data_IF_482977110729
#
_entry.id   IF_482977110729
#
_cell.length_a   1.000
_cell.length_b   1.000
_cell.length_c   1.000
_cell.angle_alpha   90.00
_cell.angle_beta   90.00
_cell.angle_gamma   90.00
#
_symmetry.space_group_name_H-M   'P 1'
#
loop_
_entity.id
_entity.type
_entity.pdbx_description
1 polymer ?
#
# COMPACT_ATOMS: atom_id res chain seq x y z
N UNK A 1 16.52 23.07 3.26
CA UNK A 1 15.62 22.99 4.60
C UNK A 1 15.70 20.99 4.28
N UNK A 2 16.41 20.23 5.24
CA UNK A 2 16.04 19.32 5.53
C UNK A 2 14.62 18.57 5.74
N UNK A 3 14.64 17.35 4.66
CA UNK A 3 13.28 17.01 4.53
C UNK A 3 12.67 16.75 5.56
N UNK A 4 13.17 16.25 7.35
CA UNK A 4 12.36 15.99 8.30
C UNK A 4 12.35 17.41 9.22
N UNK A 5 12.36 18.56 8.62
CA UNK A 5 12.01 19.66 9.18
C UNK A 5 10.68 19.98 8.64
N UNK A 6 10.27 20.18 6.97
CA UNK A 6 9.49 19.99 6.93
C UNK A 6 8.43 18.94 7.08
N UNK A 7 8.90 18.09 7.21
CA UNK A 7 7.86 16.37 8.20
C UNK A 7 7.34 16.89 9.72
N UNK A 8 8.36 17.77 10.03
CA UNK A 8 7.80 18.23 11.44
C UNK A 8 6.94 19.04 11.37
N UNK A 9 6.93 20.26 10.71
CA UNK A 9 6.17 21.74 10.44
C UNK A 9 4.70 20.67 10.23
N UNK A 10 4.33 19.89 9.40
CA UNK A 10 3.15 19.68 8.51
C UNK A 10 2.72 18.88 9.84
N UNK A 11 3.55 18.28 10.63
CA UNK A 11 2.96 17.46 11.69
C UNK A 11 2.43 18.49 12.47
N UNK A 12 3.27 19.36 13.32
CA UNK A 12 2.67 20.16 13.85
C UNK A 12 1.12 21.04 13.06
N UNK A 13 1.58 21.53 12.23
CA UNK A 13 0.14 21.95 11.59
C UNK A 13 -1.57 21.17 11.39
N UNK A 14 -1.01 19.82 11.24
CA UNK A 14 -1.81 18.83 11.80
C UNK A 14 -2.76 18.70 12.69
N UNK A 15 -1.46 18.29 13.81
CA UNK A 15 -2.23 18.45 14.99
C UNK A 15 -3.31 19.39 16.09
N UNK A 16 -2.65 21.40 15.10
CA UNK A 16 -3.56 22.07 15.05
C UNK A 16 -5.34 21.66 15.18
N UNK A 17 -5.58 20.91 14.21
CA UNK A 17 -7.09 20.62 13.35
C UNK A 17 -7.42 19.14 13.94
N UNK A 18 -8.57 19.12 14.78
CA UNK A 18 -8.90 17.73 15.16
C UNK A 18 -9.18 16.86 14.09
N UNK A 19 -10.54 17.54 12.56
CA UNK A 19 -10.13 16.78 11.49
C UNK A 19 -8.95 15.92 10.78
N UNK A 20 -7.29 16.44 11.33
CA UNK A 20 -6.35 15.77 10.85
C UNK A 20 -5.50 15.09 11.54
N UNK A 21 -6.46 14.86 12.57
CA UNK A 21 -5.76 13.79 13.56
C UNK A 21 -4.78 12.61 12.78
N UNK A 22 -5.72 11.80 12.06
CA UNK A 22 -5.39 10.78 11.47
C UNK A 22 -3.74 10.94 10.68
N UNK A 23 -3.79 11.95 10.07
CA UNK A 23 -3.32 12.63 8.78
C UNK A 23 -2.14 12.97 9.86
N UNK A 24 -2.09 13.37 11.12
CA UNK A 24 -0.64 14.35 11.78
C UNK A 24 0.24 13.03 12.43
N UNK A 25 -0.73 12.15 12.41
CA UNK A 25 0.04 10.25 12.94
C UNK A 25 0.51 9.82 11.89
N UNK A 26 0.07 9.72 10.84
CA UNK A 26 0.46 9.60 9.66
C UNK A 26 2.44 10.10 9.65
N UNK A 27 2.04 11.59 9.48
CA UNK A 27 3.01 12.05 9.11
C UNK A 27 4.21 12.02 10.16
N UNK A 28 4.05 11.88 11.54
CA UNK A 28 4.41 11.26 12.50
C UNK A 28 5.28 10.38 12.53
N UNK A 29 4.92 9.23 11.91
CA UNK A 29 5.47 8.06 12.11
C UNK A 29 5.96 8.19 10.31
N UNK A 30 6.10 9.10 9.50
CA UNK A 30 7.38 9.09 8.72
C UNK A 30 8.84 9.99 9.12
N UNK A 31 8.23 11.41 10.27
CA UNK A 31 9.00 11.85 11.11
C UNK A 31 10.03 10.84 11.57
N UNK A 32 9.30 9.95 12.16
CA UNK A 32 10.21 8.52 13.18
C UNK A 32 10.97 7.77 12.07
N UNK A 33 10.39 7.50 11.19
CA UNK A 33 11.42 6.67 10.45
C UNK A 33 12.56 7.06 10.02
N UNK A 34 12.53 8.88 9.12
CA UNK A 34 13.55 9.63 8.86
C UNK A 34 14.72 10.19 10.07
N UNK A 35 14.45 10.03 11.37
CA UNK A 35 15.02 9.88 12.18
C UNK A 35 15.87 8.59 12.55
N UNK A 36 15.20 7.46 12.43
CA UNK A 36 15.83 5.81 12.51
C UNK A 36 16.94 5.46 11.32
N UNK A 37 16.51 6.49 10.29
CA UNK A 37 17.42 6.04 8.94
C UNK A 37 17.14 4.37 8.75
N UNK A 38 16.28 3.88 8.86
CA UNK A 38 16.10 2.34 8.69
C UNK A 38 15.72 2.68 6.96
N UNK A 39 15.89 1.61 5.62
CA UNK A 39 15.20 1.67 4.93
C UNK A 39 14.42 0.39 4.78
N UNK A 40 13.23 0.33 4.40
CA UNK A 40 12.68 -0.75 3.99
C UNK A 40 12.54 -0.96 2.74
N UNK A 41 12.71 -2.61 2.35
CA UNK A 41 12.54 -2.51 1.04
C UNK A 41 11.59 -3.82 0.95
N UNK A 42 10.75 -3.62 0.14
CA UNK A 42 9.57 -4.92 -0.13
C UNK A 42 10.27 -5.58 -1.55
N UNK A 43 10.14 -7.23 -0.85
CA UNK A 43 10.35 -7.90 -2.25
C UNK A 43 8.89 -8.46 -3.06
N UNK A 44 8.47 -7.71 -3.45
CA UNK A 44 7.00 -8.03 -4.61
C UNK A 44 7.15 -8.30 -6.01
N UNK A 45 5.96 -9.06 -6.66
CA UNK A 45 5.74 -9.55 -7.42
C UNK A 45 4.99 -10.98 -7.50
N UNK A 46 4.36 -11.40 -8.74
CA UNK A 46 3.24 -12.32 -8.41
C UNK A 46 3.44 -13.74 -8.06
N UNK A 47 2.88 -14.13 -7.67
CA UNK A 47 2.58 -15.47 -7.36
C UNK A 47 3.68 -16.69 -8.08
N UNK A 48 3.90 -17.32 -7.53
CA UNK A 48 5.32 -18.57 -8.29
C UNK A 48 6.32 -17.76 -8.82
N UNK A 49 6.37 -16.40 -9.17
CA UNK A 49 8.22 -15.55 -9.44
C UNK A 49 9.37 -16.48 -8.16
N UNK A 50 8.66 -16.73 -7.15
CA UNK A 50 10.25 -17.26 -5.98
C UNK A 50 10.19 -15.99 -5.64
N UNK A 51 9.71 -15.28 -4.69
CA UNK A 51 9.65 -14.36 -3.88
C UNK A 51 10.36 -15.00 -1.90
N UNK A 52 10.60 -15.70 -1.70
CA UNK A 52 10.30 -16.35 -0.90
C UNK A 52 11.98 -17.15 -0.98
N UNK A 53 11.89 -18.12 -1.86
CA UNK A 53 13.07 -18.57 -2.34
C UNK A 53 14.44 -17.50 -2.30
N UNK A 54 14.07 -16.15 -2.99
CA UNK A 54 15.03 -14.94 -3.26
C UNK A 54 15.69 -14.39 -1.93
N UNK A 55 14.84 -14.29 -1.11
CA UNK A 55 14.25 -13.33 0.21
C UNK A 55 15.68 -14.81 1.25
N UNK A 56 15.25 -15.58 1.09
CA UNK A 56 16.20 -16.88 1.54
C UNK A 56 17.60 -16.86 0.85
N UNK A 57 17.77 -17.22 -0.24
CA UNK A 57 19.02 -16.79 -0.91
C UNK A 57 20.17 -15.71 -0.31
N UNK A 58 18.75 -14.18 -0.32
CA UNK A 58 19.83 -13.28 0.48
C UNK A 58 20.56 -13.37 1.52
N UNK A 59 19.50 -13.98 2.65
CA UNK A 59 19.56 -14.66 3.75
C UNK A 59 21.21 -15.25 4.15
N UNK A 60 21.14 -16.42 3.37
CA UNK A 60 21.87 -16.98 2.90
C UNK A 60 21.58 -18.25 3.92
N UNK A 61 19.77 -18.21 4.31
CA UNK A 61 19.54 -19.56 5.30
C UNK A 61 18.45 -19.63 4.89
N UNK A 62 17.73 -20.97 4.77
CA UNK A 62 16.20 -21.14 4.83
C UNK A 62 15.67 -20.52 5.68
N UNK A 63 14.90 -19.92 6.28
CA UNK A 63 14.21 -19.24 7.06
C UNK A 63 13.10 -19.06 7.30
N UNK A 64 12.61 -18.76 6.11
CA UNK A 64 10.88 -18.98 5.12
C UNK A 64 10.96 -19.88 4.33
N UNK A 65 9.59 -20.38 4.88
CA UNK A 65 9.26 -22.11 4.33
C UNK A 65 8.25 -21.46 2.88
N UNK A 66 8.94 -22.55 1.93
CA UNK A 66 9.31 -22.45 0.59
C UNK A 66 8.31 -23.96 -0.14
N UNK A 67 7.65 -23.23 -1.13
CA UNK A 67 6.56 -24.64 -1.76
C UNK A 67 6.25 -24.53 -3.09
N UNK A 68 5.44 -25.37 -3.36
CA UNK A 68 4.92 -24.83 -4.93
C UNK A 68 3.46 -24.62 -4.99
N UNK A 69 2.64 -24.44 -3.78
CA UNK A 69 1.75 -23.82 -3.70
C UNK A 69 1.57 -22.70 -3.03
N UNK A 70 0.43 -21.38 -3.03
CA UNK A 70 0.61 -20.48 -1.98
C UNK A 70 1.24 -20.45 -0.94
N UNK A 71 2.34 -19.64 -0.23
CA UNK A 71 2.92 -20.26 0.53
C UNK A 71 2.59 -18.83 2.34
N UNK A 72 3.01 -17.74 1.20
CA UNK A 72 3.10 -16.32 1.85
C UNK A 72 1.56 -15.97 1.91
N UNK A 73 0.65 -15.68 2.88
CA UNK A 73 -0.38 -15.50 3.39
C UNK A 73 -0.59 -14.37 4.06
N UNK A 74 0.88 -14.13 4.78
CA UNK A 74 1.12 -12.68 5.94
C UNK A 74 2.44 -12.22 5.55
N UNK A 75 2.61 -11.14 5.60
CA UNK A 75 3.85 -10.09 5.24
C UNK A 75 4.83 -10.65 6.81
N UNK A 76 5.87 -10.77 6.14
CA UNK A 76 7.14 -10.80 7.35
C UNK A 76 8.66 -9.84 6.88
N UNK A 77 8.55 -9.45 7.73
CA UNK A 77 9.25 -8.52 8.45
C UNK A 77 10.82 -8.76 9.10
N UNK A 78 12.06 -8.55 8.12
CA UNK A 78 13.10 -9.46 8.56
C UNK A 78 14.33 -8.30 8.76
N UNK A 79 14.42 -7.78 9.94
CA UNK A 79 15.52 -7.36 10.73
C UNK A 79 17.09 -7.67 10.96
N UNK A 80 17.72 -7.11 11.14
CA UNK A 80 19.30 -6.96 11.29
C UNK A 80 18.93 -7.22 13.25
N UNK A 81 19.76 -7.99 14.02
CA UNK A 81 19.87 -8.30 15.31
C UNK A 81 21.12 -9.29 15.53
N UNK A 82 22.25 -8.12 16.58
CA UNK A 82 22.98 -9.48 16.82
C UNK A 82 23.47 -10.50 18.02
N UNK A 83 23.14 -11.54 17.82
CA UNK A 83 23.16 -12.62 18.43
C UNK A 83 21.89 -13.48 18.06
N UNK A 84 21.04 -12.75 17.14
CA UNK A 84 19.70 -13.86 16.73
C UNK A 84 19.97 -14.44 15.79
N UNK A 85 19.89 -16.01 15.64
CA UNK A 85 19.89 -17.19 14.64
C UNK A 85 18.71 -17.19 13.53
N UNK A 86 17.75 -16.72 13.50
CA UNK A 86 16.73 -16.43 13.23
C UNK A 86 16.17 -17.68 13.28
N UNK A 87 16.07 -18.39 14.73
CA UNK A 87 15.40 -19.85 14.79
C UNK A 87 13.84 -19.21 15.60
N UNK A 88 13.73 -18.07 15.64
CA UNK A 88 12.61 -17.41 16.69
C UNK A 88 12.04 -16.42 15.61
N UNK A 89 10.66 -16.22 15.57
CA UNK A 89 9.67 -15.26 15.17
C UNK A 89 8.51 -14.49 16.46
N UNK A 90 8.27 -13.10 15.61
CA UNK A 90 7.13 -12.88 16.53
C UNK A 90 5.97 -12.44 15.61
N UNK A 91 4.64 -12.99 15.52
CA UNK A 91 3.61 -13.14 15.04
C UNK A 91 2.96 -12.16 15.84
N UNK A 92 2.39 -11.09 15.18
CA UNK A 92 1.37 -10.17 15.48
C UNK A 92 0.36 -10.24 14.78
N UNK A 93 -1.06 -10.19 15.49
CA UNK A 93 -2.66 -10.51 14.82
C UNK A 93 -3.29 -9.39 14.95
N UNK A 94 -3.92 -9.43 13.99
CA UNK A 94 -5.30 -8.41 13.96
C UNK A 94 -5.91 -7.76 15.18
N UNK A 95 -6.07 -8.79 15.91
CA UNK A 95 -6.64 -8.68 17.48
C UNK A 95 -5.80 -8.04 18.42
N UNK A 96 -4.52 -7.09 18.05
CA UNK A 96 -3.46 -6.94 18.79
C UNK A 96 -2.78 -7.38 19.64
N UNK A 97 -2.97 -8.77 19.58
CA UNK A 97 -1.54 -10.07 20.54
C UNK A 97 -0.89 -10.17 19.72
N UNK A 98 0.21 -10.89 20.38
CA UNK A 98 1.51 -10.89 20.05
C UNK A 98 1.94 -12.15 20.66
N UNK A 99 2.49 -13.29 19.29
CA UNK A 99 3.45 -14.51 19.88
C UNK A 99 4.58 -14.39 19.41
N UNK A 100 5.82 -15.53 20.40
CA UNK A 100 6.99 -15.78 20.14
C UNK A 100 6.79 -16.88 19.50
N UNK A 101 7.43 -17.75 18.37
CA UNK A 101 7.29 -18.97 17.59
C UNK A 101 8.31 -19.48 16.88
N UNK A 102 8.89 -20.60 17.22
CA UNK A 102 9.72 -20.97 16.42
C UNK A 102 9.64 -21.03 14.92
N UNK A 103 10.98 -20.75 14.21
CA UNK A 103 10.41 -20.24 12.66
C UNK A 103 10.38 -21.71 12.27
N UNK A 104 10.84 -22.74 12.74
CA UNK A 104 10.21 -24.47 12.01
C UNK A 104 8.62 -24.01 11.86
N UNK A 105 7.80 -23.61 12.67
CA UNK A 105 6.49 -23.49 12.48
C UNK A 105 5.98 -22.55 12.22
N UNK A 106 6.68 -21.35 11.14
CA UNK A 106 6.32 -20.28 10.75
C UNK A 106 4.81 -20.56 9.42
N UNK A 107 5.27 -22.03 8.57
CA UNK A 107 4.57 -22.23 7.75
C UNK A 107 2.87 -22.45 8.26
N UNK A 108 2.87 -23.20 9.73
CA UNK A 108 1.17 -22.83 10.20
C UNK A 108 0.41 -21.06 10.22
N UNK A 109 1.41 -19.96 10.23
CA UNK A 109 0.95 -18.54 10.63
C UNK A 109 0.99 -17.94 8.81
N UNK A 110 1.90 -18.32 8.30
CA UNK A 110 2.01 -17.51 6.69
C UNK A 110 1.59 -18.62 5.50
N UNK A 111 1.47 -19.66 5.97
CA UNK A 111 1.10 -20.93 4.64
C UNK A 111 0.07 -20.55 4.52
N UNK A 112 -0.95 -20.66 2.99
CA UNK A 112 -2.41 -20.98 2.57
C UNK A 112 -2.78 -21.62 2.93
N UNK A 113 -1.83 -23.02 2.87
CA UNK A 113 -2.32 -24.29 3.58
C UNK A 113 -2.40 -24.60 4.41
N UNK A 114 -2.17 -24.00 5.68
CA UNK A 114 -2.31 -24.46 7.15
C UNK A 114 -2.48 -22.84 8.07
N UNK A 115 -3.19 -21.81 7.12
CA UNK A 115 -3.55 -20.36 7.40
C UNK A 115 -4.59 -20.02 6.51
N UNK A 116 -5.53 -21.00 5.98
CA UNK A 116 -6.14 -20.38 4.48
C UNK A 116 -6.84 -19.35 4.96
N UNK A 117 -6.81 -18.47 3.62
CA UNK A 117 -7.35 -17.05 3.50
C UNK A 117 -7.21 -15.93 5.10
N UNK A 118 -6.16 -16.67 5.83
CA UNK A 118 -5.74 -15.84 6.72
C UNK A 118 -6.65 -15.70 8.18
N UNK A 119 -7.05 -17.10 8.42
CA UNK A 119 -8.46 -17.33 9.51
C UNK A 119 -7.57 -17.22 10.24
N UNK A 120 -6.26 -17.24 11.32
CA UNK A 120 -6.07 -16.64 12.43
C UNK A 120 -5.59 -15.30 12.68
N UNK A 121 -5.94 -14.55 11.20
CA UNK A 121 -5.59 -13.15 11.73
C UNK A 121 -4.29 -12.24 12.05
N UNK A 122 -3.15 -12.99 11.24
CA UNK A 122 -1.94 -12.72 11.47
C UNK A 122 -2.10 -11.32 10.61
N UNK A 123 -1.48 -10.47 11.32
CA UNK A 123 -1.20 -9.09 10.84
C UNK A 123 0.26 -8.99 10.12
N UNK A 124 1.23 -9.81 10.65
CA UNK A 124 2.66 -9.38 10.51
C UNK A 124 3.07 -10.17 11.53
N UNK A 125 4.66 -10.64 10.63
CA UNK A 125 5.65 -11.12 11.39
C UNK A 125 7.06 -10.73 11.43
N UNK A 126 7.55 -10.77 12.57
CA UNK A 126 8.83 -10.35 12.37
C UNK A 126 9.91 -11.25 12.40
N UNK A 127 10.76 -11.20 11.92
CA UNK A 127 11.71 -11.88 11.95
C UNK A 127 13.44 -11.34 12.02
N UNK A 128 14.26 -11.15 13.24
CA UNK A 128 15.42 -11.19 13.53
C UNK A 128 16.59 -12.22 13.26
N UNK A 129 17.76 -12.02 12.57
CA UNK A 129 18.80 -12.86 11.74
C UNK A 129 20.13 -11.94 11.76
N UNK A 130 20.95 -12.22 11.92
CA UNK A 130 22.48 -11.82 11.74
C UNK A 130 22.82 -11.97 10.60
N UNK A 131 21.70 -11.98 9.56
CA UNK A 131 21.93 -11.85 7.84
C UNK A 131 22.69 -10.68 7.27
N UNK A 132 24.00 -10.85 7.23
CA UNK A 132 24.98 -9.19 6.70
C UNK A 132 24.00 -8.87 5.81
N UNK A 133 23.68 -9.23 5.11
CA UNK A 133 22.39 -7.85 4.44
C UNK A 133 21.74 -7.04 4.72
N UNK A 134 21.57 -7.38 5.88
CA UNK A 134 21.10 -6.53 6.91
C UNK A 134 21.06 -5.39 7.49
N UNK A 135 22.13 -5.81 7.59
CA UNK A 135 23.49 -4.43 8.89
C UNK A 135 22.98 -3.32 8.15
N UNK A 136 23.38 -2.28 9.58
CA UNK A 136 23.39 -1.09 8.50
C UNK A 136 21.84 -0.05 8.14
N UNK A 137 21.15 -0.75 8.73
CA UNK A 137 19.44 -0.50 9.02
C UNK A 137 18.75 -0.76 7.71
N UNK A 138 19.17 -1.94 7.33
CA UNK A 138 18.04 -2.09 6.31
C UNK A 138 17.26 -3.57 6.89
N UNK A 139 15.95 -2.92 6.16
CA UNK A 139 14.93 -4.00 6.79
C UNK A 139 14.14 -4.82 5.43
N UNK A 140 14.77 -5.98 5.28
CA UNK A 140 13.60 -6.73 4.09
C UNK A 140 12.31 -7.18 4.36
N UNK A 141 11.21 -7.06 3.54
CA UNK A 141 9.53 -7.52 3.98
C UNK A 141 9.69 -8.23 2.44
N UNK A 142 9.59 -9.74 3.08
CA UNK A 142 8.51 -10.68 2.15
C UNK A 142 7.28 -10.61 2.05
N UNK A 143 6.49 -10.43 1.20
CA UNK A 143 4.95 -10.34 1.05
C UNK A 143 4.32 -11.15 0.48
N UNK A 144 3.20 -11.35 -0.10
CA UNK A 144 2.39 -12.00 -0.59
C UNK A 144 2.25 -11.95 -2.30
N UNK A 145 1.68 -12.63 -2.66
CA UNK A 145 2.09 -12.89 -4.11
C UNK A 145 1.03 -11.83 -4.58
N UNK A 146 1.34 -11.18 -5.39
CA UNK A 146 0.37 -10.17 -6.03
C UNK A 146 -0.49 -10.78 -7.14
N UNK A 147 -1.75 -10.80 -7.31
CA UNK A 147 -3.09 -11.14 -8.11
C UNK A 147 -2.79 -13.08 -7.66
N UNK A 148 -2.32 -13.04 -6.40
CA UNK A 148 -2.94 -14.40 -5.74
C UNK A 148 -4.27 -14.31 -5.54
N UNK A 149 -5.41 -15.51 -5.81
CA UNK A 149 -6.46 -16.20 -5.99
C UNK A 149 -7.45 -15.22 -4.22
N UNK A 150 -6.79 -14.98 -3.67
CA UNK A 150 -7.09 -14.22 -1.97
C UNK A 150 -7.03 -12.71 -2.41
N UNK A 151 -7.66 -12.05 -1.76
CA UNK A 151 -7.86 -10.34 -2.00
C UNK A 151 -7.02 -9.93 -1.29
N UNK A 152 -7.22 -10.67 0.45
CA UNK A 152 -5.92 -9.48 1.17
C UNK A 152 -5.10 -9.75 1.50
N UNK A 153 -4.18 -10.82 0.07
CA UNK A 153 -2.82 -10.87 -0.25
C UNK A 153 -2.10 -9.72 -0.62
N UNK A 154 -2.60 -9.72 -2.26
CA UNK A 154 -3.06 -8.08 -2.63
C UNK A 154 -2.93 -7.56 -1.93
N UNK A 155 -4.10 -6.73 -1.30
CA UNK A 155 -4.19 -5.33 -0.47
C UNK A 155 -2.75 -5.23 0.09
N UNK A 156 -2.28 -6.51 0.87
CA UNK A 156 -1.27 -6.57 2.03
C UNK A 156 -0.11 -5.72 0.96
N UNK A 157 0.18 -6.79 -0.27
CA UNK A 157 1.59 -6.69 -1.40
C UNK A 157 1.30 -4.95 -1.60
N UNK A 158 0.15 -4.81 -1.55
CA UNK A 158 0.36 -3.11 -1.73
C UNK A 158 0.23 -1.88 -1.08
N UNK A 159 -0.44 -2.24 0.08
CA UNK A 159 -0.03 -1.81 1.55
C UNK A 159 1.61 -1.41 1.95
N UNK A 160 2.68 -2.50 1.99
CA UNK A 160 3.47 -2.75 2.21
C UNK A 160 4.44 -2.06 1.06
N UNK A 161 4.37 -2.02 -0.22
CA UNK A 161 4.80 -1.49 -1.16
C UNK A 161 5.17 -0.24 -0.97
N UNK A 162 3.22 0.98 -0.51
CA UNK A 162 3.50 1.72 -0.10
C UNK A 162 4.17 1.97 0.78
N UNK A 163 4.23 1.72 2.11
CA UNK A 163 5.16 2.02 3.30
C UNK A 163 6.42 1.68 2.94
N UNK A 164 6.88 1.15 2.29
CA UNK A 164 8.83 1.07 2.06
C UNK A 164 9.03 2.33 1.00
N UNK A 165 9.96 1.94 1.40
CA UNK A 165 11.40 2.82 0.42
C UNK A 165 11.79 2.81 -0.54
N UNK A 166 12.30 1.15 -0.68
CA UNK A 166 12.68 0.59 -2.28
C UNK A 166 11.86 -0.81 -2.25
N UNK A 167 11.73 -1.14 -3.67
CA UNK A 167 10.76 -2.15 -4.29
C UNK A 167 11.63 -3.30 -4.76
N UNK A 168 12.13 -4.39 -4.45
CA UNK A 168 12.34 -5.22 -5.57
C UNK A 168 11.30 -5.99 -6.08
N UNK A 169 11.13 -5.59 -7.41
CA UNK A 169 10.15 -6.18 -8.36
C UNK A 169 10.53 -7.61 -8.96
N UNK A 170 10.21 -8.39 -8.64
CA UNK A 170 10.53 -10.24 -9.28
C UNK A 170 9.81 -10.55 -10.29
N UNK A 171 10.26 -10.27 -11.92
CA UNK A 171 9.73 -10.97 -12.58
C UNK A 171 10.18 -12.22 -13.01
N UNK A 172 10.05 -13.54 -13.95
CA UNK A 172 10.57 -14.45 -13.98
C UNK A 172 10.39 -14.73 -15.43
N UNK A 173 11.10 -15.69 -16.27
CA UNK A 173 11.63 -15.94 -17.68
C UNK A 173 10.39 -16.65 -17.94
N UNK A 174 9.81 -17.84 -16.88
CA UNK A 174 8.65 -18.99 -17.49
C UNK A 174 7.28 -18.65 -17.80
N UNK A 175 7.07 -17.05 -17.70
CA UNK A 175 5.57 -16.48 -17.73
C UNK A 175 5.88 -14.54 -17.67
N UNK A 176 5.36 -14.00 -18.99
CA UNK A 176 5.65 -12.65 -19.33
C UNK A 176 4.77 -11.79 -18.16
N UNK A 177 5.22 -10.46 -17.82
CA UNK A 177 4.45 -9.56 -17.25
C UNK A 177 3.34 -9.24 -17.38
N UNK A 178 2.44 -9.42 -16.59
CA UNK A 178 0.35 -9.64 -16.71
C UNK A 178 0.37 -8.62 -16.97
N UNK A 179 -0.87 -8.28 -16.80
CA UNK A 179 -1.79 -6.78 -16.47
C UNK A 179 -2.05 -6.46 -15.24
N UNK A 180 -1.98 -7.39 -14.17
CA UNK A 180 -1.70 -7.13 -12.95
C UNK A 180 -0.97 -6.65 -12.61
N UNK A 181 0.45 -7.01 -13.09
CA UNK A 181 1.66 -6.63 -12.92
C UNK A 181 1.99 -4.85 -12.97
N UNK A 182 1.56 -5.00 -14.28
CA UNK A 182 1.77 -3.48 -15.16
C UNK A 182 0.48 -2.62 -13.92
N UNK A 183 -0.56 -3.12 -13.44
CA UNK A 183 -1.29 -1.60 -13.21
C UNK A 183 -0.94 -1.87 -11.42
N UNK A 184 -0.10 -3.08 -10.81
CA UNK A 184 0.46 -2.53 -9.47
C UNK A 184 1.68 -1.79 -10.14
N UNK A 185 2.55 -1.87 -10.50
CA UNK A 185 3.83 -1.10 -10.80
C UNK A 185 3.32 0.16 -11.51
N UNK A 186 2.44 0.53 -12.13
CA UNK A 186 1.73 1.86 -11.81
C UNK A 186 1.39 2.62 -11.34
N UNK A 187 0.79 1.87 -9.79
CA UNK A 187 0.42 2.26 -8.69
C UNK A 187 1.64 2.86 -7.84
N UNK A 188 2.24 1.94 -7.47
CA UNK A 188 3.27 1.85 -6.87
C UNK A 188 4.82 2.47 -7.24
N UNK A 189 4.50 3.30 -8.43
CA UNK A 189 6.18 3.82 -8.77
C UNK A 189 5.71 5.26 -7.94
N UNK A 190 4.28 5.21 -7.34
CA UNK A 190 4.58 6.39 -6.73
C UNK A 190 4.64 6.78 -5.40
N UNK A 191 4.97 5.82 -4.78
CA UNK A 191 5.66 5.62 -3.21
C UNK A 191 6.67 5.66 -3.45
N UNK A 192 7.43 4.32 -3.62
CA UNK A 192 8.61 3.79 -3.57
C UNK A 192 10.14 4.89 -4.02
N UNK A 193 10.78 4.98 -3.73
CA UNK A 193 12.05 6.20 -3.68
C UNK A 193 12.99 5.51 -5.12
N UNK A 194 12.86 4.39 -4.62
CA UNK A 194 13.66 3.02 -5.67
C UNK A 194 13.13 1.70 -6.00
N UNK A 195 13.25 1.61 -7.34
CA UNK A 195 13.18 0.35 -7.66
C UNK A 195 14.19 -0.56 -7.97
N UNK A 196 14.00 -1.45 -8.13
CA UNK A 196 15.25 -3.34 -8.19
C UNK A 196 14.57 -3.89 -8.77
N UNK A 197 14.75 -4.49 -10.43
CA UNK A 197 13.61 -5.30 -10.89
C UNK A 197 14.65 -6.77 -11.25
N UNK A 198 14.23 -7.90 -11.03
CA UNK A 198 14.81 -9.28 -11.31
C UNK A 198 14.09 -9.61 -11.73
N UNK A 199 14.97 -10.27 -12.74
CA UNK A 199 14.44 -11.94 -13.75
C UNK A 199 15.02 -13.24 -13.11
N UNK A 200 13.67 -13.85 -12.37
CA UNK A 200 14.46 -14.98 -11.78
C UNK A 200 14.09 -16.11 -12.94
N UNK A 201 14.61 -17.55 -12.79
CA UNK A 201 14.56 -18.86 -12.87
C UNK A 201 15.43 -18.98 -14.43
N UNK A 202 16.48 -18.02 -14.47
CA UNK A 202 17.36 -17.90 -15.83
C UNK A 202 18.44 -19.28 -15.72
N UNK A 203 18.37 -20.40 -14.82
CA UNK A 203 18.52 -21.89 -15.08
C UNK A 203 17.55 -22.36 -15.95
N UNK A 204 16.78 -21.76 -16.02
CA UNK A 204 15.59 -22.67 -17.23
C UNK A 204 15.30 -22.56 -18.59
N UNK A 205 16.51 -21.51 -18.67
CA UNK A 205 15.97 -21.09 -20.69
C UNK A 205 17.67 -21.13 -20.90
N UNK A 206 18.12 -20.79 -22.49
CA UNK A 206 19.28 -20.29 -23.10
C UNK A 206 19.40 -19.32 -22.89
N UNK A 207 20.93 -18.61 -22.92
CA UNK A 207 21.27 -17.45 -23.07
C UNK A 207 20.63 -16.25 -23.84
N UNK A 208 20.22 -17.20 -25.20
CA UNK A 208 19.13 -15.90 -25.74
C UNK A 208 18.41 -15.80 -25.96
N UNK A 209 17.18 -17.13 -25.52
CA UNK A 209 15.65 -16.68 -25.09
C UNK A 209 16.02 -15.73 -24.22
N UNK A 210 16.61 -15.82 -22.74
CA UNK A 210 17.11 -14.58 -21.99
C UNK A 210 17.12 -13.31 -22.31
N UNK A 211 18.06 -13.41 -23.47
CA UNK A 211 18.35 -11.36 -23.37
C UNK A 211 17.25 -11.20 -24.38
N UNK A 212 16.35 -11.99 -25.18
CA UNK A 212 14.90 -11.90 -25.72
C UNK A 212 13.87 -11.06 -24.87
N UNK A 213 14.09 -12.00 -23.34
CA UNK A 213 13.41 -11.57 -22.34
C UNK A 213 13.52 -10.26 -21.44
N UNK A 214 14.90 -9.99 -21.46
CA UNK A 214 15.37 -9.14 -20.89
C UNK A 214 14.84 -7.76 -21.82
N UNK A 215 15.08 -7.84 -22.74
CA UNK A 215 14.98 -6.48 -23.96
C UNK A 215 13.80 -6.48 -24.02
N UNK A 216 12.88 -7.30 -23.87
CA UNK A 216 11.14 -7.02 -23.57
C UNK A 216 10.69 -6.70 -22.56
N UNK A 217 11.26 -7.05 -21.38
CA UNK A 217 11.23 -6.70 -20.37
C UNK A 217 11.39 -5.28 -20.18
N UNK A 218 13.02 -4.80 -20.27
CA UNK A 218 13.13 -3.29 -20.15
C UNK A 218 12.00 -2.31 -21.32
N UNK A 219 11.66 -2.45 -22.43
CA UNK A 219 10.96 -1.74 -23.02
C UNK A 219 9.39 -1.73 -22.25
N UNK A 220 9.43 -2.58 -21.65
CA UNK A 220 7.49 -2.58 -20.76
C UNK A 220 7.72 -2.26 -19.55
N UNK A 221 8.78 -1.75 -19.16
CA UNK A 221 9.27 -1.27 -17.36
C UNK A 221 9.18 0.26 -17.96
N UNK A 222 10.44 0.92 -18.66
CA UNK A 222 10.48 2.23 -19.13
C UNK A 222 9.67 2.55 -19.53
N UNK A 223 8.35 1.90 -20.34
CA UNK A 223 6.79 2.82 -20.68
C UNK A 223 6.08 2.50 -18.89
N UNK A 224 5.96 1.53 -18.47
CA UNK A 224 5.30 1.60 -17.46
C UNK A 224 5.81 2.75 -16.12
N UNK A 225 7.03 3.11 -16.07
CA UNK A 225 7.76 3.82 -15.48
C UNK A 225 7.65 5.55 -15.94
N UNK A 226 7.39 5.47 -17.33
CA UNK A 226 7.16 6.85 -17.99
C UNK A 226 8.34 7.52 -18.04
N UNK A 227 9.13 6.69 -18.51
CA UNK A 227 10.89 7.40 -18.73
C UNK A 227 10.67 7.38 -20.60
N UNK A 228 11.35 8.18 -21.44
CA UNK A 228 11.56 8.99 -22.52
C UNK A 228 12.23 7.72 -22.70
N UNK A 229 12.70 7.43 -24.60
CA UNK A 229 14.14 6.87 -25.17
C UNK A 229 15.12 8.08 -24.85
N UNK A 230 16.20 7.29 -23.88
CA UNK A 230 17.49 7.97 -24.47
C UNK A 230 17.38 8.89 -22.50
N UNK A 231 16.65 8.99 -21.68
CA UNK A 231 16.35 9.42 -20.47
C UNK A 231 17.67 8.71 -19.57
N UNK A 232 18.43 9.51 -18.73
CA UNK A 232 19.42 8.76 -18.18
C UNK A 232 18.97 7.99 -16.60
N UNK A 233 17.48 8.15 -16.37
CA UNK A 233 16.74 7.17 -15.47
C UNK A 233 16.40 6.45 -16.04
N UNK A 234 16.22 6.33 -17.45
CA UNK A 234 15.69 5.10 -17.84
C UNK A 234 16.75 3.79 -18.12
N UNK A 235 18.10 4.73 -18.27
CA UNK A 235 19.59 3.85 -18.07
C UNK A 235 19.39 3.41 -16.99
N UNK A 236 19.20 3.76 -15.80
CA UNK A 236 19.51 3.57 -14.44
C UNK A 236 18.21 2.40 -13.74
N UNK A 237 17.20 2.30 -15.26
CA UNK A 237 16.78 0.50 -15.14
C UNK A 237 17.46 0.08 -15.33
N UNK A 238 18.38 -1.17 -13.95
CA UNK A 238 18.61 -2.53 -14.35
C UNK A 238 17.94 -4.01 -13.86
N UNK A 239 17.65 -4.45 -14.93
CA UNK A 239 17.21 -5.95 -14.88
C UNK A 239 18.37 -7.14 -14.59
N UNK A 240 18.30 -7.15 -13.23
CA UNK A 240 18.66 -8.16 -12.84
C UNK A 240 18.80 -9.64 -12.76
N UNK A 241 18.90 -10.55 -13.72
CA UNK A 241 18.72 -11.49 -14.13
C UNK A 241 19.37 -12.64 -12.65
N UNK A 242 18.26 -13.18 -12.22
CA UNK A 242 18.99 -14.22 -11.05
C UNK A 242 18.16 -15.62 -11.43
N UNK A 243 18.80 -16.86 -10.67
CA UNK A 243 18.59 -18.25 -10.31
C UNK A 243 18.27 -18.06 -8.54
N UNK A 244 17.30 -17.85 -8.00
CA UNK A 244 17.33 -17.92 -6.44
C UNK A 244 17.43 -19.36 -6.26
N UNK A 245 17.33 -20.32 -6.97
CA UNK A 245 17.23 -21.70 -6.39
C UNK A 245 18.80 -22.08 -6.57
N UNK A 246 19.33 -21.51 -7.04
CA UNK A 246 20.75 -22.35 -7.93
C UNK A 246 21.70 -20.98 -7.18
N UNK A 247 21.13 -20.12 -6.64
CA UNK A 247 22.23 -18.66 -6.38
C UNK A 247 22.79 -18.02 -6.47
N UNK A 248 22.48 -17.93 -8.39
CA UNK A 248 23.07 -17.15 -9.68
C UNK A 248 22.46 -15.88 -9.45
N UNK A 249 23.41 -14.95 -9.47
CA UNK A 249 23.68 -13.51 -9.28
C UNK A 249 22.59 -12.67 -8.15
N UNK A 250 22.41 -13.57 -6.95
CA UNK A 250 22.46 -13.07 -5.90
C UNK A 250 23.03 -11.85 -5.08
N UNK A 251 24.58 -12.35 -5.54
CA UNK A 251 25.78 -11.46 -4.80
C UNK A 251 25.10 -10.22 -5.84
N UNK A 252 25.03 -9.81 -7.24
CA UNK A 252 24.69 -8.68 -8.12
C UNK A 252 23.68 -7.87 -7.50
N UNK A 253 22.57 -8.46 -6.86
CA UNK A 253 21.25 -8.12 -6.57
C UNK A 253 22.07 -7.52 -5.00
N UNK A 254 22.06 -8.29 -4.06
CA UNK A 254 23.15 -7.95 -3.01
C UNK A 254 23.81 -6.66 -2.89
N UNK A 255 24.76 -6.74 -3.67
CA UNK A 255 25.92 -5.57 -3.79
C UNK A 255 25.05 -4.23 -4.28
N UNK A 256 24.49 -4.05 -5.27
CA UNK A 256 23.56 -3.42 -6.04
C UNK A 256 22.50 -2.97 -5.18
N UNK A 257 22.15 -3.39 -4.52
CA UNK A 257 21.17 -2.70 -3.46
C UNK A 257 21.77 -2.19 -2.18
N UNK A 258 22.85 -2.82 -1.44
CA UNK A 258 24.04 -2.35 -0.64
C UNK A 258 24.65 -0.87 -1.12
N UNK A 259 25.20 -1.60 -2.16
CA UNK A 259 25.79 -0.15 -2.97
C UNK A 259 25.02 1.51 -3.23
N UNK A 260 23.55 1.06 -3.57
CA UNK A 260 22.94 2.09 -3.27
C UNK A 260 22.39 3.11 -2.16
N UNK A 261 22.51 1.78 -1.08
CA UNK A 261 22.04 1.94 0.39
C UNK A 261 23.32 2.65 1.17
N UNK A 262 24.38 1.93 0.83
CA UNK A 262 25.44 3.15 1.44
C UNK A 262 25.64 4.47 0.63
N UNK A 263 25.50 4.75 -0.24
CA UNK A 263 25.80 5.81 -0.91
C UNK A 263 24.36 6.92 -1.25
N UNK A 264 23.53 6.58 -1.06
CA UNK A 264 22.44 6.81 -1.67
C UNK A 264 20.98 6.41 -0.53
N UNK A 265 21.53 5.81 0.43
CA UNK A 265 20.33 5.86 1.27
C UNK A 265 19.42 7.22 2.08
N UNK A 266 19.98 8.36 2.09
CA UNK A 266 19.32 9.35 2.36
C UNK A 266 18.41 9.93 1.55
N UNK A 267 18.95 10.14 0.46
CA UNK A 267 18.46 10.27 -0.77
C UNK A 267 17.07 9.46 -0.98
N UNK A 268 17.21 8.26 -1.28
CA UNK A 268 15.93 7.28 -1.17
C UNK A 268 14.95 7.08 -0.29
N UNK A 269 15.71 7.39 0.87
CA UNK A 269 14.73 8.16 2.02
C UNK A 269 13.98 9.44 2.40
N UNK A 270 14.26 10.55 1.56
CA UNK A 270 14.53 11.48 1.26
C UNK A 270 13.29 11.84 0.03
N UNK A 271 13.42 10.73 -0.83
CA UNK A 271 12.34 10.60 -2.36
C UNK A 271 11.12 10.40 -1.79
N UNK A 272 11.27 8.74 -1.35
CA UNK A 272 10.39 8.31 -0.45
C UNK A 272 9.11 9.02 0.04
N UNK A 273 9.84 9.92 1.44
CA UNK A 273 8.63 10.15 2.16
C UNK A 273 8.59 11.61 1.92
N UNK A 274 8.97 11.82 0.88
CA UNK A 274 8.91 13.65 0.18
C UNK A 274 7.36 13.14 -0.70
N UNK A 275 7.59 11.93 -1.41
CA UNK A 275 6.19 11.50 -2.47
C UNK A 275 5.10 10.63 -1.48
N UNK A 276 5.30 10.47 -0.29
CA UNK A 276 4.04 9.94 0.49
C UNK A 276 3.92 11.54 1.54
N UNK A 277 4.30 12.13 1.63
CA UNK A 277 3.82 13.29 2.37
C UNK A 277 2.83 14.55 0.94
N UNK A 278 3.57 14.44 0.11
CA UNK A 278 2.69 15.06 -1.18
C UNK A 278 1.32 14.37 -1.41
N UNK A 279 1.05 13.35 -1.43
CA UNK A 279 -0.05 12.27 -1.22
C UNK A 279 -0.90 12.06 -0.10
N UNK A 280 -0.29 12.38 1.09
CA UNK A 280 -1.26 12.86 1.87
C UNK A 280 -1.48 14.08 2.22
N UNK A 281 -0.76 15.23 2.16
CA UNK A 281 -1.44 16.46 1.54
C UNK A 281 -2.36 16.70 0.64
N UNK A 282 -2.30 16.25 -0.47
CA UNK A 282 -2.88 15.95 -1.79
C UNK A 282 -4.82 15.26 -1.45
N UNK A 283 -4.70 14.47 -0.61
CA UNK A 283 -5.60 13.14 -0.13
C UNK A 283 -6.43 14.45 0.94
N UNK A 284 -5.72 15.27 2.04
CA UNK A 284 -5.85 15.84 2.72
C UNK A 284 -6.52 17.22 2.37
N UNK A 285 -5.99 17.57 1.33
CA UNK A 285 -6.39 18.64 0.56
C UNK A 285 -8.02 18.98 -0.15
N UNK A 286 -8.38 17.52 -0.62
CA UNK A 286 -9.37 16.99 -1.02
C UNK A 286 -10.47 17.43 -0.56
N UNK A 287 -10.40 16.35 1.09
CA UNK A 287 -11.02 16.09 2.38
C UNK A 287 -11.34 17.33 2.60
N UNK A 288 -10.74 18.54 3.17
CA UNK A 288 -10.94 19.55 3.30
C UNK A 288 -11.58 20.64 2.20
N UNK A 289 -11.04 20.10 1.23
CA UNK A 289 -12.20 21.48 -0.15
C UNK A 289 -13.80 20.74 0.19
N UNK A 290 -13.68 19.49 0.27
CA UNK A 290 -14.88 18.81 0.22
C UNK A 290 -15.86 19.55 1.78
N UNK A 291 -15.45 19.27 2.49
CA UNK A 291 -15.50 19.69 4.08
C UNK A 291 -16.41 20.93 3.67
N UNK A 292 -15.87 22.31 3.41
CA UNK A 292 -15.28 23.87 2.95
C UNK A 292 -16.42 23.66 2.48
N UNK A 293 -17.07 23.41 1.16
CA UNK A 293 -18.16 23.48 0.10
C UNK A 293 -19.44 23.18 0.83
N UNK A 294 -19.34 21.93 1.86
CA UNK A 294 -20.56 21.40 2.75
C UNK A 294 -20.90 22.65 3.82
N UNK A 295 -19.69 23.22 4.12
CA UNK A 295 -20.02 24.21 5.05
C UNK A 295 -20.77 25.73 4.77
N UNK A 296 -20.21 25.67 3.93
CA UNK A 296 -21.27 26.80 2.47
C UNK A 296 -22.81 27.17 1.64
N UNK A 297 -23.02 25.91 2.26
CA UNK A 297 -24.29 25.37 1.98
C UNK A 297 -25.58 26.10 3.02
N UNK A 298 -26.15 26.75 2.65
CA UNK A 298 -27.77 27.34 3.47
C UNK A 298 -28.57 26.00 4.01
N UNK A 299 -28.56 25.92 5.29
CA UNK A 299 -29.15 25.17 6.51
C UNK A 299 -29.96 24.26 5.74
N UNK A 300 -30.79 25.10 5.12
CA UNK A 300 -31.98 24.47 4.35
C UNK A 300 -31.89 23.36 3.47
N UNK A 301 -30.91 23.66 2.75
CA UNK A 301 -30.68 22.53 1.48
C UNK A 301 -29.75 21.69 2.13
N UNK A 302 -28.81 22.20 3.33
CA UNK A 302 -28.25 20.77 3.68
C UNK A 302 -28.72 19.64 4.45
N UNK A 303 -29.69 20.19 5.37
CA UNK A 303 -30.73 19.63 6.07
C UNK A 303 -31.51 18.83 5.24
N UNK A 304 -32.13 19.29 3.78
CA UNK A 304 -32.70 18.18 3.06
C UNK A 304 -31.91 17.25 2.32
N UNK A 305 -31.08 17.92 1.77
CA UNK A 305 -29.99 16.39 1.48
C UNK A 305 -29.36 15.63 2.55
N UNK A 306 -29.05 16.15 3.51
CA UNK A 306 -28.75 15.19 4.72
C UNK A 306 -29.56 14.26 4.65
N UNK A 307 -30.81 14.55 5.20
CA UNK A 307 -31.96 13.59 5.33
C UNK A 307 -31.57 12.37 4.24
N UNK A 308 -32.27 13.06 3.10
CA UNK A 308 -31.72 12.29 1.52
C UNK A 308 -30.93 11.56 1.65
N UNK A 309 -29.74 11.79 2.04
CA UNK A 309 -28.80 10.53 2.35
C UNK A 309 -28.70 9.80 3.61
N UNK A 310 -29.54 10.20 4.56
CA UNK A 310 -29.53 9.19 5.50
C UNK A 310 -30.81 8.14 5.53
N UNK A 311 -31.21 8.84 4.36
CA UNK A 311 -32.98 7.67 4.05
C UNK A 311 -31.99 6.70 2.87
N UNK A 312 -31.28 7.05 2.44
CA UNK A 312 -30.37 6.32 1.70
C UNK A 312 -29.38 5.28 1.98
N UNK A 313 -28.97 5.69 2.60
CA UNK A 313 -28.01 4.94 3.72
C UNK A 313 -28.45 3.23 4.28
N UNK A 314 -30.26 3.93 4.77
CA UNK A 314 -30.76 3.53 5.38
C UNK A 314 -30.79 1.81 4.77
N UNK A 315 -31.56 2.25 3.15
CA UNK A 315 -31.85 1.57 2.39
C UNK A 315 -30.55 0.74 1.72
N UNK A 316 -29.90 1.34 1.49
CA UNK A 316 -28.69 0.38 1.00
C UNK A 316 -28.29 -0.73 2.03
N UNK A 317 -28.52 -0.16 3.30
CA UNK A 317 -27.84 -1.25 4.51
C UNK A 317 -28.92 -2.40 4.70
N UNK A 318 -30.17 -2.25 4.49
CA UNK A 318 -30.85 -3.21 4.40
C UNK A 318 -30.82 -3.56 3.24
N UNK A 319 -30.32 -3.87 2.29
CA UNK A 319 -30.17 -4.39 1.00
C UNK A 319 -28.74 -5.14 1.05
N UNK A 320 -27.87 -4.41 1.47
CA UNK A 320 -26.25 -5.28 2.07
C UNK A 320 -26.86 -6.27 2.59
N UNK A 321 -27.41 -6.35 3.88
CA UNK A 321 -27.82 -7.70 5.04
C UNK A 321 -28.24 -9.07 4.04
N UNK A 322 -29.45 -8.30 2.83
CA UNK A 322 -30.02 -9.56 1.75
C UNK A 322 -28.84 -10.26 1.21
N UNK A 323 -27.90 -10.02 1.07
CA UNK A 323 -26.43 -10.79 0.12
C UNK A 323 -26.40 -11.74 0.53
N UNK A 324 -26.39 -12.92 0.12
CA UNK A 324 -25.97 -14.54 0.34
C UNK A 324 -24.54 -14.57 -0.52
N UNK A 325 -23.96 -15.51 0.12
CA UNK A 325 -22.49 -16.22 -0.69
C UNK A 325 -22.74 -16.77 -2.19
N UNK A 326 -24.22 -17.69 -1.83
CA UNK A 326 -24.54 -18.51 -2.89
C UNK A 326 -25.66 -18.51 -3.80
N UNK A 327 -25.67 -18.75 -4.68
CA UNK A 327 -27.18 -18.50 -5.52
C UNK A 327 -28.13 -19.38 -5.52
N UNK A 328 -29.26 -19.43 -5.67
CA UNK A 328 -30.16 -20.58 -5.90
C UNK A 328 -29.59 -21.93 -5.91
N UNK A 329 -28.69 -22.02 -6.44
CA UNK A 329 -28.14 -23.47 -7.26
C UNK A 329 -27.16 -23.71 -6.17
N UNK A 330 -26.30 -22.91 -5.08
CA UNK A 330 -25.66 -23.00 -3.98
C UNK A 330 -24.11 -23.02 -4.58
N UNK A 331 -24.08 -22.08 -6.01
CA UNK A 331 -22.79 -21.91 -6.64
C UNK A 331 -22.55 -20.57 -6.31
N UNK A 332 -21.26 -20.41 -5.74
CA UNK A 332 -20.65 -18.84 -5.49
C UNK A 332 -20.66 -17.81 -6.52
N UNK A 333 -21.09 -16.83 -5.56
CA UNK A 333 -21.27 -15.26 -6.20
C UNK A 333 -20.51 -15.03 -6.65
N UNK A 334 -19.83 -14.63 -7.74
CA UNK A 334 -18.71 -14.15 -8.42
C UNK A 334 -18.81 -12.66 -8.83
N UNK A 335 -19.80 -11.78 -8.51
CA UNK A 335 -19.95 -10.57 -8.94
C UNK A 335 -20.57 -9.79 -7.82
N UNK A 336 -19.55 -9.95 -6.55
CA UNK A 336 -19.86 -9.18 -5.66
C UNK A 336 -18.53 -8.25 -5.19
N UNK A 337 -17.70 -8.33 -6.03
CA UNK A 337 -16.30 -7.71 -5.92
C UNK A 337 -17.47 -6.52 -6.87
N UNK A 338 -17.27 -7.08 -7.86
CA UNK A 338 -18.07 -6.19 -9.30
C UNK A 338 -19.02 -5.18 -8.35
N UNK A 339 -19.66 -5.45 -7.44
CA UNK A 339 -20.96 -5.03 -7.10
C UNK A 339 -20.68 -4.28 -6.19
N UNK A 340 -19.43 -4.43 -5.19
CA UNK A 340 -18.54 -3.03 -4.13
C UNK A 340 -18.48 -2.18 -4.99
N UNK A 341 -18.24 -2.35 -6.02
CA UNK A 341 -17.47 -1.48 -6.45
C UNK A 341 -18.35 -0.14 -7.19
N UNK A 342 -19.51 -1.17 -8.00
CA UNK A 342 -21.01 -0.74 -8.52
C UNK A 342 -21.39 0.25 -6.90
N UNK A 343 -21.05 -0.60 -6.07
CA UNK A 343 -22.36 0.02 -4.61
C UNK A 343 -21.59 1.58 -4.28
N UNK A 344 -20.20 1.12 -4.16
CA UNK A 344 -18.92 2.43 -3.80
C UNK A 344 -19.24 3.32 -4.72
N UNK A 345 -19.19 3.09 -6.15
CA UNK A 345 -19.27 4.40 -7.06
C UNK A 345 -20.63 5.09 -7.24
N UNK A 346 -21.88 4.35 -6.80
CA UNK A 346 -22.87 4.77 -6.49
C UNK A 346 -23.11 5.93 -5.39
N UNK A 347 -22.71 5.48 -4.18
CA UNK A 347 -22.13 6.38 -3.52
C UNK A 347 -21.51 7.74 -3.73
N UNK A 348 -20.58 7.60 -4.26
CA UNK A 348 -19.73 8.77 -4.33
C UNK A 348 -20.98 9.50 -5.33
N UNK A 349 -21.64 8.52 -6.66
CA UNK A 349 -22.32 9.74 -7.37
C UNK A 349 -23.09 10.39 -6.59
N UNK A 350 -24.21 10.01 -5.02
CA UNK A 350 -25.23 10.62 -4.62
C UNK A 350 -24.51 11.41 -3.71
N UNK A 351 -22.88 11.43 -2.94
CA UNK A 351 -22.82 12.45 -2.43
C UNK A 351 -22.54 13.22 -3.66
N UNK A 352 -21.93 13.37 -4.52
CA UNK A 352 -21.57 14.08 -5.87
C UNK A 352 -22.96 15.18 -6.10
N UNK A 353 -24.15 14.31 -6.29
CA UNK A 353 -25.18 14.93 -6.89
C UNK A 353 -25.92 15.90 -5.39
N UNK A 354 -26.26 15.07 -4.17
CA UNK A 354 -26.83 16.02 -3.14
C UNK A 354 -25.76 16.93 -2.72
N UNK A 355 -24.72 16.82 -2.16
CA UNK A 355 -23.42 17.58 -2.01
C UNK A 355 -22.18 18.93 -2.39
N UNK A 356 -22.36 17.90 -3.93
CA UNK A 356 -21.48 18.98 -4.55
C UNK A 356 -19.83 18.35 -4.55
N UNK A 357 -20.06 17.20 -3.89
CA UNK A 357 -17.93 16.89 -3.32
C UNK A 357 -18.14 15.61 -4.01
N UNK A 358 -16.98 15.74 -4.85
CA UNK A 358 -15.98 14.33 -5.24
C UNK A 358 -15.80 13.87 -3.87
N UNK A 359 -16.89 12.47 -3.25
CA UNK A 359 -16.17 11.91 -2.63
C UNK A 359 -15.29 10.65 -3.00
N UNK A 360 -13.96 10.44 -2.89
CA UNK A 360 -13.24 9.54 -3.56
C UNK A 360 -13.56 8.37 -2.65
N UNK A 361 -14.11 7.38 -3.11
CA UNK A 361 -13.84 5.60 -2.34
C UNK A 361 -12.43 5.38 -3.18
N UNK A 362 -12.26 4.99 -2.79
CA UNK A 362 -10.84 3.58 -3.54
C UNK A 362 -11.69 3.07 -4.55
N UNK A 363 -11.95 2.89 -5.73
CA UNK A 363 -12.51 1.98 -6.34
C UNK A 363 -11.18 1.21 -6.31
N UNK A 364 -11.22 0.12 -5.78
CA UNK A 364 -9.89 -1.02 -6.38
C UNK A 364 -10.18 -1.78 -7.78
N UNK A 365 -9.36 -0.92 -8.39
CA UNK A 365 -9.82 -1.87 -9.66
C UNK A 365 -8.67 -3.08 -9.58
N UNK A 366 -9.48 -4.13 -8.84
CA UNK A 366 -9.17 -5.29 -8.62
C UNK A 366 -9.97 -5.78 -9.91
N UNK A 367 -9.05 -7.09 -10.31
CA UNK A 367 -9.68 -7.60 -11.53
C UNK A 367 -11.45 -8.36 -11.50
N UNK A 368 -12.25 -8.21 -12.12
CA UNK A 368 -13.80 -8.79 -11.68
C UNK A 368 -13.76 -10.45 -11.80
N UNK A 369 -12.69 -11.07 -11.60
CA UNK A 369 -12.31 -12.17 -11.32
C UNK A 369 -11.91 -12.65 -9.75
N UNK A 370 -11.77 -11.69 -8.81
CA UNK A 370 -11.53 -11.16 -7.93
C UNK A 370 -13.04 -11.92 -6.46
N UNK A 371 -12.98 -13.21 -5.87
CA UNK A 371 -13.75 -13.58 -5.54
C UNK A 371 -14.24 -12.46 -4.00
N UNK A 372 -15.18 -12.56 -3.53
CA UNK A 372 -15.65 -11.53 -2.69
C UNK A 372 -17.06 -12.43 -1.51
N UNK A 373 -16.73 -12.45 -0.20
CA UNK A 373 -17.53 -13.27 0.28
C UNK A 373 -18.95 -12.16 0.80
N UNK A 374 -19.48 -12.52 0.97
CA UNK A 374 -20.98 -11.99 1.33
C UNK A 374 -20.45 -10.91 2.61
N UNK A 375 -19.63 -11.32 3.57
CA UNK A 375 -19.34 -11.21 4.86
C UNK A 375 -18.33 -10.18 4.80
N UNK A 376 -17.50 -10.05 4.07
CA UNK A 376 -16.38 -9.35 3.46
C UNK A 376 -16.62 -8.18 2.63
N UNK A 377 -17.91 -8.59 2.10
CA UNK A 377 -18.48 -7.34 1.27
C UNK A 377 -19.20 -6.60 2.08
N UNK A 378 -20.22 -6.78 3.33
CA UNK A 378 -20.50 -6.42 4.05
C UNK A 378 -19.62 -5.41 4.78
N UNK A 379 -18.71 -5.56 5.63
CA UNK A 379 -17.87 -5.26 6.18
C UNK A 379 -17.66 -4.23 5.40
N UNK A 380 -16.38 -4.39 4.55
CA UNK A 380 -16.09 -2.98 3.55
C UNK A 380 -17.09 -2.09 2.93
N UNK A 381 -18.01 -2.18 2.57
CA UNK A 381 -19.64 -1.45 2.54
C UNK A 381 -20.14 -1.08 3.56
N UNK A 382 -20.23 -1.45 4.53
CA UNK A 382 -20.55 -1.60 6.01
C UNK A 382 -19.13 -0.13 6.37
N UNK A 383 -18.18 -0.22 6.32
CA UNK A 383 -17.11 0.82 6.95
C UNK A 383 -17.33 2.04 6.06
N UNK A 384 -17.59 1.67 4.78
CA UNK A 384 -17.99 3.05 4.10
C UNK A 384 -19.22 4.01 4.60
N UNK A 385 -19.92 3.33 4.73
CA UNK A 385 -21.56 4.17 5.45
C UNK A 385 -20.94 4.99 6.60
N UNK A 386 -20.14 3.89 7.14
CA UNK A 386 -19.78 4.72 8.79
C UNK A 386 -19.01 5.86 8.43
N UNK A 387 -18.02 5.98 7.66
CA UNK A 387 -17.14 7.17 7.55
C UNK A 387 -18.02 8.29 7.00
N UNK A 388 -18.92 7.55 6.01
CA UNK A 388 -19.71 8.97 5.17
C UNK A 388 -20.48 9.62 6.48
N UNK A 389 -21.29 8.75 7.39
CA UNK A 389 -22.47 9.41 7.71
C UNK A 389 -21.49 9.54 9.47
N UNK A 390 -20.76 9.24 9.71
CA UNK A 390 -19.48 10.18 11.00
C UNK A 390 -19.24 11.62 10.49
N UNK A 391 -18.77 11.68 8.76
CA UNK A 391 -18.26 13.70 8.09
C UNK A 391 -19.73 13.82 8.46
N UNK A 392 -20.93 13.02 7.50
CA UNK A 392 -22.16 14.01 7.14
C UNK A 392 -22.46 14.79 9.33
N UNK A 393 -22.24 13.56 9.75
CA UNK A 393 -23.23 14.15 11.11
C UNK A 393 -22.25 15.61 11.69
N UNK A 394 -20.63 15.08 11.52
CA UNK A 394 -19.92 16.45 12.18
C UNK A 394 -20.32 17.37 11.33
N UNK A 395 -20.46 17.82 10.21
CA UNK A 395 -20.71 19.05 9.45
C UNK A 395 -21.95 18.90 10.20
N UNK A 396 -23.02 18.49 9.84
CA UNK A 396 -24.60 18.50 10.71
C UNK A 396 -24.10 19.28 11.75
N UNK A 397 -23.38 18.96 12.56
CA UNK A 397 -23.30 19.31 14.05
C UNK A 397 -22.88 20.86 14.50
N UNK A 398 -22.01 21.09 13.18
CA UNK A 398 -21.13 22.55 13.27
C UNK A 398 -22.33 23.29 12.32
N UNK A 399 -23.49 22.81 11.64
CA UNK A 399 -23.66 23.76 10.50
C UNK A 399 -25.05 24.58 11.97
N UNK A 400 -25.44 23.42 13.28
CA UNK A 400 -26.59 23.88 14.03
C UNK A 400 -25.64 25.29 14.69
N UNK A 401 -24.36 25.23 14.84
CA UNK A 401 -23.80 26.42 15.44
C UNK A 401 -24.25 28.17 14.19
N UNK A 402 -24.22 29.13 15.10
CA UNK A 402 -24.51 30.66 14.23
C UNK A 402 -23.38 30.63 13.25
N UNK A 403 -24.11 31.22 12.33
CA UNK A 403 -23.38 31.79 10.83
C UNK A 403 -21.47 32.17 11.46
N UNK A 404 -21.25 32.66 12.76
CA UNK A 404 -20.19 33.79 12.90
C UNK A 404 -19.07 32.62 12.99
N UNK A 405 -18.94 31.37 13.64
CA UNK A 405 -18.96 30.45 14.00
C UNK A 405 -18.81 29.32 12.62
N UNK A 406 -19.78 29.00 11.90
CA UNK A 406 -19.35 28.60 10.47
C UNK A 406 -18.23 29.42 9.63
N UNK A 407 -18.69 31.01 9.39
CA UNK A 407 -17.29 31.48 8.84
C UNK A 407 -16.35 31.49 9.17
N UNK A 408 -15.86 31.34 10.72
CA UNK A 408 -14.82 31.36 11.28
C UNK A 408 -13.87 29.85 11.09
N UNK A 409 -14.93 28.80 10.46
CA UNK A 409 -14.38 27.50 10.62
C UNK A 409 -13.87 27.02 9.16
N UNK A 410 -14.40 28.34 8.10
CA UNK A 410 -14.37 28.30 6.68
C UNK A 410 -12.99 29.09 6.67
N UNK A 411 -12.69 29.87 7.54
CA UNK A 411 -11.26 30.52 7.44
C UNK A 411 -10.08 29.95 7.84
N UNK A 412 -10.36 28.85 8.80
CA UNK A 412 -9.14 28.37 9.53
C UNK A 412 -9.00 27.11 8.37
N UNK A 413 -10.00 26.52 7.48
CA UNK A 413 -9.79 25.64 6.86
C UNK A 413 -9.26 26.09 5.56
N UNK A 414 -9.53 27.22 5.57
CA UNK A 414 -8.76 28.06 4.03
C UNK A 414 -6.96 28.17 4.25
N UNK A 415 -6.82 28.58 5.65
CA UNK A 415 -5.57 28.64 5.88
C UNK A 415 -4.84 27.43 6.19
N UNK A 416 -5.53 26.70 6.43
CA UNK A 416 -5.01 24.98 6.79
C UNK A 416 -4.26 24.64 5.38
N UNK A 417 -5.44 24.82 4.12
CA UNK A 417 -4.98 24.61 2.51
C UNK A 417 -3.63 25.32 2.19
N UNK A 418 -3.66 26.65 2.49
CA UNK A 418 -2.65 27.75 2.30
C UNK A 418 -1.13 26.98 2.85
N UNK A 419 -1.83 26.91 4.04
CA UNK A 419 -0.31 26.12 4.48
C UNK A 419 0.11 24.54 3.66
N UNK A 420 -0.81 23.70 3.33
CA UNK A 420 -1.22 22.77 2.60
C UNK A 420 0.42 22.74 1.31
N UNK A 421 -0.33 23.88 0.61
CA UNK A 421 0.10 24.13 -0.81
C UNK A 421 1.79 25.24 -0.56
N UNK A 422 1.83 25.72 0.57
CA UNK A 422 3.60 26.18 0.78
C UNK A 422 3.91 24.48 0.91
N UNK A 423 3.32 24.08 2.21
CA UNK A 423 4.33 22.49 2.21
C UNK A 423 4.55 21.94 0.75
N UNK A 424 3.80 21.32 -0.03
CA UNK A 424 3.97 20.64 -0.79
C UNK A 424 4.95 21.30 -2.05
N UNK A 425 5.21 22.99 -2.36
CA UNK A 425 5.89 23.25 -3.00
C UNK A 425 7.14 23.28 -2.60
N UNK A 426 7.18 23.20 -1.34
CA UNK A 426 8.67 23.06 -0.40
C UNK A 426 9.23 22.05 -0.77
N UNK A 427 8.66 21.07 -0.48
CA UNK A 427 8.58 19.17 -0.76
C UNK A 427 8.90 19.29 -2.40
N UNK A 428 8.50 19.52 -3.16
CA UNK A 428 8.38 19.36 -4.75
C UNK A 428 9.81 19.99 -5.24
N UNK A 429 10.20 21.61 -4.37
CA UNK A 429 11.90 21.89 -4.80
C UNK A 429 12.92 20.94 -4.04
N UNK A 430 12.66 20.51 -3.23
CA UNK A 430 13.94 19.15 -2.46
C UNK A 430 13.84 18.01 -3.26
N UNK A 431 12.42 18.02 -3.78
CA UNK A 431 12.89 16.38 -5.08
C UNK A 431 13.62 16.95 -6.07
N UNK A 432 13.46 18.40 -6.76
CA UNK A 432 14.29 18.82 -7.85
C UNK A 432 15.67 18.97 -7.50
N UNK A 433 16.34 18.74 -6.50
CA UNK A 433 17.33 19.02 -5.76
C UNK A 433 18.23 17.61 -5.35
#
# INVERSE_FOLDING_TARGET
MEILDITKKIQKNFEEYELCRLQASQVSDLAQKLEKKDVTIAVIGQFKRGKTTMVNAILGKKLLPTGIVPITAAVTRIEYAEGETGEKAKVYFTNGLCQEVPVSDLHKYISEQENHDNERGVAEVELLTEADFLKDGLILVDTPGVGSVHENNSKSAYDFARESDGVIFMLSVDSPINQIEVEFLKSVRKFAGKFYFTVNKVDTVTEEDLQEYLDYCDALICDIMGFEPGDEDAKAIKLIPISAKKQIGIDVLTDTVRDDLLNKAADIMKQSVSLKLLEILKNTSTQINSYREVLKMAPNVFNRRFNEMNKLLLQQREGMEKIEDTNAEGKPKKYLRARLNEDKAFLSMKVRELFGIEYFYYVDRADAAEFLTADEYRKELGQTYDELEQTLNAIFMYKEENAYTVARRIEDLNNLMQNMRKFSRQIEKELDQ
#
